data_IF_568813681259
#
_entry.id   IF_568813681259
#
_cell.length_a   1.000
_cell.length_b   1.000
_cell.length_c   1.000
_cell.angle_alpha   90.00
_cell.angle_beta   90.00
_cell.angle_gamma   90.00
#
_symmetry.space_group_name_H-M   'P 1'
#
loop_
_entity.id
_entity.type
_entity.pdbx_description
1 polymer ?
#
# COMPACT_ATOMS: atom_id res chain seq x y z
N UNK A 1 -26.52 17.03 24.35
CA UNK A 1 -27.09 16.32 22.85
C UNK A 1 -26.68 16.79 21.62
N UNK A 2 -27.04 18.26 21.21
CA UNK A 2 -26.73 19.17 19.55
C UNK A 2 -25.91 19.81 19.87
N UNK A 3 -24.69 19.79 20.48
CA UNK A 3 -23.94 20.32 20.42
C UNK A 3 -22.47 19.27 19.79
N UNK A 4 -22.54 17.64 20.20
CA UNK A 4 -21.77 16.74 19.95
C UNK A 4 -22.13 16.15 18.70
N UNK A 5 -23.49 16.82 18.48
CA UNK A 5 -23.84 15.99 17.01
C UNK A 5 -23.03 16.63 15.83
N UNK A 6 -23.35 17.90 16.32
CA UNK A 6 -22.65 19.06 15.01
C UNK A 6 -21.21 19.10 14.88
N UNK A 7 -20.20 18.43 16.11
CA UNK A 7 -19.14 18.10 15.88
C UNK A 7 -18.44 17.05 15.72
N UNK A 8 -19.31 16.05 15.70
CA UNK A 8 -19.19 14.99 14.96
C UNK A 8 -19.47 14.95 13.78
N UNK A 9 -20.30 16.11 13.25
CA UNK A 9 -20.59 16.14 11.43
C UNK A 9 -19.35 16.78 10.98
N UNK A 10 -18.99 18.03 11.28
CA UNK A 10 -17.59 18.59 11.04
C UNK A 10 -16.73 17.47 10.95
N UNK A 11 -15.98 17.10 12.05
CA UNK A 11 -15.14 15.60 11.95
C UNK A 11 -14.95 14.42 10.78
N UNK A 12 -16.27 14.13 10.59
CA UNK A 12 -17.01 13.78 9.29
C UNK A 12 -16.60 14.27 7.83
N UNK A 13 -16.98 15.65 7.94
CA UNK A 13 -16.57 16.38 6.60
C UNK A 13 -14.81 16.91 6.56
N UNK A 14 -14.36 17.24 7.57
CA UNK A 14 -13.06 17.06 7.85
C UNK A 14 -12.37 16.06 7.14
N UNK A 15 -12.46 14.88 7.43
CA UNK A 15 -12.33 13.45 7.27
C UNK A 15 -12.40 13.25 5.57
N UNK A 16 -13.60 13.31 5.15
CA UNK A 16 -14.29 13.41 4.23
C UNK A 16 -12.85 14.22 2.90
N UNK A 17 -12.75 15.53 3.66
CA UNK A 17 -12.10 16.87 2.67
C UNK A 17 -10.66 16.45 2.55
N UNK A 18 -10.01 15.76 3.46
CA UNK A 18 -8.65 15.11 3.79
C UNK A 18 -8.79 14.12 2.70
N UNK A 19 -9.64 13.00 2.72
CA UNK A 19 -9.52 11.54 1.82
C UNK A 19 -9.72 12.66 0.46
N UNK A 20 -10.26 13.12 0.25
CA UNK A 20 -10.90 13.60 -1.26
C UNK A 20 -9.45 14.69 -1.76
N UNK A 21 -8.90 15.20 -0.46
CA UNK A 21 -7.47 15.74 -1.14
C UNK A 21 -6.41 14.76 -1.46
N UNK A 22 -5.97 13.87 -0.75
CA UNK A 22 -4.77 12.90 -0.83
C UNK A 22 -5.43 12.05 -2.36
N UNK A 23 -6.55 11.33 -2.72
CA UNK A 23 -7.24 10.84 -3.86
C UNK A 23 -6.73 11.69 -5.03
N UNK A 24 -7.05 13.13 -4.86
CA UNK A 24 -6.72 14.15 -5.81
C UNK A 24 -5.35 14.19 -5.73
N UNK A 25 -4.49 14.49 -5.21
CA UNK A 25 -2.93 14.38 -5.25
C UNK A 25 -1.87 12.98 -5.89
N UNK A 26 -2.94 11.56 -5.25
CA UNK A 26 -1.91 10.98 -5.81
C UNK A 26 -2.52 10.82 -7.25
N UNK A 27 -3.35 10.80 -7.45
CA UNK A 27 -3.67 10.78 -9.20
C UNK A 27 -3.36 12.08 -10.00
N UNK A 28 -2.92 13.34 -9.80
CA UNK A 28 -2.39 14.29 -10.16
C UNK A 28 -0.62 14.34 -10.41
N UNK A 29 -0.20 13.93 -9.13
CA UNK A 29 1.22 13.39 -9.10
C UNK A 29 1.58 12.61 -9.86
N UNK A 30 0.90 11.97 -9.88
CA UNK A 30 1.12 10.23 -11.03
C UNK A 30 1.86 10.62 -12.38
N UNK A 31 1.24 11.90 -12.85
CA UNK A 31 0.81 12.60 -14.14
C UNK A 31 1.58 13.73 -14.20
N UNK A 32 1.29 14.33 -12.84
CA UNK A 32 2.25 16.24 -12.86
C UNK A 32 2.84 16.01 -11.53
N UNK A 33 4.41 15.50 -11.18
CA UNK A 33 4.70 15.22 -10.09
C UNK A 33 5.27 16.91 -9.51
N UNK A 34 5.35 17.52 -11.13
CA UNK A 34 5.35 19.01 -9.84
C UNK A 34 4.15 19.71 -9.64
N UNK A 35 2.53 19.30 -9.84
CA UNK A 35 1.99 19.64 -9.53
C UNK A 35 1.93 20.32 -8.18
N UNK A 36 1.33 21.72 -7.89
CA UNK A 36 0.86 22.59 -6.70
C UNK A 36 -0.29 22.27 -6.15
N UNK A 37 -0.19 22.95 -4.78
CA UNK A 37 -0.66 22.89 -4.07
C UNK A 37 -2.58 23.32 -4.65
N UNK A 38 -2.40 24.42 -5.18
CA UNK A 38 -3.42 24.98 -5.54
C UNK A 38 -4.26 24.14 -6.89
N UNK A 39 -3.18 22.88 -7.75
CA UNK A 39 -4.15 22.29 -8.51
C UNK A 39 -4.01 21.31 -8.11
N UNK A 40 -4.04 20.88 -7.03
CA UNK A 40 -4.47 19.97 -5.92
C UNK A 40 -5.59 19.79 -5.81
N UNK A 41 -5.52 21.10 -4.71
CA UNK A 41 -7.39 21.77 -4.31
C UNK A 41 -8.37 21.99 -5.53
N UNK A 42 -7.34 22.48 -6.46
CA UNK A 42 -8.52 22.05 -7.65
C UNK A 42 -9.15 20.97 -8.36
N UNK A 43 -8.34 19.81 -8.21
CA UNK A 43 -8.64 18.93 -8.68
C UNK A 43 -9.63 17.72 -7.85
N UNK A 44 -9.21 18.22 -6.26
CA UNK A 44 -10.06 17.42 -5.22
C UNK A 44 -11.36 18.73 -5.07
N UNK A 45 -11.67 19.27 -5.50
CA UNK A 45 -12.98 20.41 -5.84
C UNK A 45 -13.02 21.00 -4.48
N UNK A 46 -11.84 21.36 -3.87
CA UNK A 46 -11.71 21.79 -2.18
C UNK A 46 -11.31 23.43 -3.06
N UNK A 47 -11.83 24.53 -2.10
CA UNK A 47 -11.26 25.89 -2.15
C UNK A 47 -9.60 25.96 -1.50
N UNK A 48 -8.83 26.34 -1.40
CA UNK A 48 -7.43 26.61 -1.52
C UNK A 48 -6.76 26.89 -0.15
N UNK A 49 -8.13 27.87 0.69
CA UNK A 49 -8.50 27.95 1.95
C UNK A 49 -8.36 26.52 2.85
N UNK A 50 -9.37 25.51 2.17
CA UNK A 50 -9.58 24.67 2.76
C UNK A 50 -8.00 23.73 2.68
N UNK A 51 -7.31 23.73 1.76
CA UNK A 51 -5.86 22.62 1.76
C UNK A 51 -5.13 23.17 2.63
N UNK A 52 -5.01 24.80 2.60
CA UNK A 52 -3.62 25.17 3.59
C UNK A 52 -4.08 25.31 4.97
N UNK A 53 -5.88 25.17 4.94
CA UNK A 53 -6.11 24.63 6.34
C UNK A 53 -6.14 22.68 6.87
N UNK A 54 -5.71 22.43 5.79
CA UNK A 54 -5.30 20.79 6.06
C UNK A 54 -3.86 20.85 6.02
N UNK A 55 -3.36 21.31 5.08
CA UNK A 55 -1.83 21.05 5.21
C UNK A 55 -1.44 22.31 4.97
N UNK A 56 -0.03 22.58 5.88
CA UNK A 56 0.68 23.97 6.22
C UNK A 56 1.53 23.98 4.68
N UNK A 57 1.94 23.09 4.11
CA UNK A 57 2.69 23.61 2.81
C UNK A 57 2.96 21.93 2.13
N UNK A 58 3.32 21.72 1.04
CA UNK A 58 3.39 20.56 -0.05
C UNK A 58 3.84 19.68 0.39
N UNK A 59 5.38 19.21 1.63
CA UNK A 59 5.82 18.61 1.67
C UNK A 59 4.86 18.10 2.90
N UNK A 60 3.74 18.40 3.76
CA UNK A 60 3.36 18.13 4.95
C UNK A 60 1.73 17.06 4.24
N UNK A 61 1.72 17.28 2.82
CA UNK A 61 0.41 16.82 2.01
C UNK A 61 1.08 15.60 1.47
N UNK A 62 2.10 15.60 1.53
CA UNK A 62 2.88 14.52 1.18
C UNK A 62 3.86 12.94 1.73
N UNK A 63 3.83 13.82 3.26
CA UNK A 63 3.98 12.67 4.44
C UNK A 63 2.68 12.42 4.53
N UNK A 64 1.51 13.04 4.76
CA UNK A 64 0.24 12.48 4.71
C UNK A 64 -0.57 11.94 3.86
N UNK A 65 0.19 11.97 2.13
CA UNK A 65 -0.40 11.06 1.66
C UNK A 65 0.43 9.66 1.30
N UNK A 66 1.72 9.62 1.92
CA UNK A 66 2.60 8.61 2.19
C UNK A 66 2.17 7.69 3.16
N UNK A 67 1.79 8.43 4.23
CA UNK A 67 1.37 7.96 5.35
C UNK A 67 -0.30 6.97 5.22
N UNK A 68 -1.12 7.39 4.43
CA UNK A 68 -2.12 6.91 3.99
C UNK A 68 -2.35 5.78 2.42
N UNK A 69 -1.47 5.89 2.28
CA UNK A 69 -0.52 4.61 1.34
C UNK A 69 0.07 3.68 2.23
N UNK A 70 0.66 3.89 3.18
CA UNK A 70 1.18 2.77 4.02
C UNK A 70 0.32 2.27 5.00
N UNK A 71 -0.88 2.97 5.47
CA UNK A 71 -2.28 2.48 6.11
C UNK A 71 -3.22 1.45 5.26
N UNK A 72 -2.91 1.85 4.19
CA UNK A 72 -4.08 1.18 3.12
C UNK A 72 -3.13 -0.49 2.78
N UNK A 73 -1.67 -0.27 2.72
CA UNK A 73 -1.08 -1.54 2.66
C UNK A 73 -1.35 -2.54 4.24
N UNK A 74 -1.01 -1.89 4.94
CA UNK A 74 -1.15 -2.59 6.17
C UNK A 74 -2.50 -3.31 6.23
N UNK A 75 -3.43 -2.11 6.23
CA UNK A 75 -4.75 -3.08 6.10
C UNK A 75 -4.73 -3.92 5.12
N UNK A 76 -4.65 -3.79 3.77
CA UNK A 76 -4.28 -5.15 2.50
C UNK A 76 -3.77 -6.30 3.57
N UNK A 77 -2.80 -6.50 3.60
CA UNK A 77 -1.62 -7.19 5.06
C UNK A 77 -2.86 -7.58 5.85
N UNK A 78 -3.49 -7.20 6.90
CA UNK A 78 -4.32 -7.58 8.00
C UNK A 78 -5.67 -8.59 6.73
N UNK A 79 -6.16 -8.55 6.45
CA UNK A 79 -7.67 -8.41 5.68
C UNK A 79 -7.14 -9.21 4.68
N UNK A 80 -5.91 -9.94 4.72
CA UNK A 80 -5.48 -11.15 3.72
C UNK A 80 -4.96 -12.56 5.11
N UNK A 81 -5.38 -11.73 6.29
CA UNK A 81 -5.37 -12.71 7.67
C UNK A 81 -3.85 -13.49 7.86
N UNK A 82 -2.89 -12.57 7.99
CA UNK A 82 -1.73 -13.60 8.00
C UNK A 82 -1.02 -14.49 8.98
N UNK A 83 -2.10 -14.33 9.89
CA UNK A 83 -1.87 -15.07 10.94
C UNK A 83 -2.72 -16.17 11.46
N UNK A 84 -3.70 -15.88 10.52
CA UNK A 84 -4.80 -17.15 10.75
C UNK A 84 -5.51 -18.20 9.64
N UNK A 85 -5.23 -17.25 8.34
CA UNK A 85 -5.53 -18.12 7.10
C UNK A 85 -3.89 -19.32 6.30
N UNK A 86 -4.49 -20.05 6.28
CA UNK A 86 -4.09 -21.36 5.43
C UNK A 86 -2.16 -20.39 4.95
N UNK A 87 -1.20 -20.68 5.25
CA UNK A 87 -0.05 -19.73 4.48
C UNK A 87 -0.19 -19.73 3.29
N UNK A 88 -0.16 -20.36 2.47
CA UNK A 88 -0.72 -20.37 0.84
C UNK A 88 -1.66 -19.35 0.74
N UNK A 89 -3.04 -19.52 1.42
CA UNK A 89 -3.88 -18.94 1.46
C UNK A 89 -4.17 -17.32 1.74
N UNK A 90 -3.17 -17.17 2.46
CA UNK A 90 -3.07 -15.61 3.00
C UNK A 90 -1.76 -15.05 2.39
N UNK A 91 -0.86 -15.82 1.47
CA UNK A 91 0.38 -15.23 0.64
C UNK A 91 -0.88 -14.54 -0.71
N UNK A 92 -1.64 -15.44 -1.05
CA UNK A 92 -1.93 -15.30 -2.25
C UNK A 92 -2.88 -13.85 -2.22
N UNK A 93 -3.57 -13.88 -0.91
CA UNK A 93 -4.97 -13.01 -0.38
C UNK A 93 -3.94 -11.48 -0.06
N UNK A 94 -2.98 -11.83 0.32
CA UNK A 94 -2.13 -10.59 0.71
C UNK A 94 -1.43 -9.96 -0.53
N UNK A 95 -1.33 -10.96 -1.28
CA UNK A 95 -0.63 -10.35 -2.77
C UNK A 95 -1.25 -9.62 -3.05
N UNK A 96 -2.64 -10.03 -4.16
CA UNK A 96 -3.38 -9.66 -4.28
C UNK A 96 -4.16 -7.89 -3.79
N UNK A 97 -4.34 -7.94 -2.64
CA UNK A 97 -4.67 -6.60 -1.55
C UNK A 97 -3.27 -6.10 -2.18
N UNK A 98 -1.90 -5.98 -1.90
CA UNK A 98 -1.33 -4.95 -1.83
C UNK A 98 -0.76 -4.97 -3.65
N UNK A 99 -0.92 -6.24 -4.41
CA UNK A 99 -1.39 -5.46 -5.58
C UNK A 99 -2.12 -4.00 -6.18
N UNK A 100 -3.41 -4.50 -5.95
CA UNK A 100 -4.16 -3.13 -5.55
C UNK A 100 -3.96 -1.98 -5.12
N UNK A 101 -3.56 -2.02 -3.93
CA UNK A 101 -3.01 -0.87 -3.20
C UNK A 101 -2.17 -0.34 -4.08
N UNK A 102 -1.03 -1.01 -4.36
CA UNK A 102 0.05 -0.52 -5.31
C UNK A 102 -0.33 0.27 -6.63
N UNK A 103 -1.37 -0.52 -7.38
CA UNK A 103 -1.78 0.51 -8.34
C UNK A 103 -2.46 1.35 -7.96
N UNK A 104 -3.13 1.23 -6.69
CA UNK A 104 -3.58 2.84 -6.88
C UNK A 104 -2.95 4.17 -6.00
N UNK A 105 -1.78 3.65 -5.78
CA UNK A 105 -1.44 4.68 -4.43
C UNK A 105 0.45 3.98 -5.33
N UNK A 106 0.60 4.41 -6.83
CA UNK A 106 2.10 4.28 -7.52
C UNK A 106 2.44 5.65 -6.78
N UNK A 107 2.71 6.89 -6.80
CA UNK A 107 3.18 8.07 -6.81
C UNK A 107 3.56 7.99 -4.97
N UNK A 108 2.24 8.21 -4.45
CA UNK A 108 2.85 8.08 -2.69
C UNK A 108 4.01 7.06 -2.40
N UNK A 109 3.77 5.82 -3.01
CA UNK A 109 4.34 4.61 -2.90
C UNK A 109 6.14 4.76 -3.15
N UNK A 110 6.38 5.58 -4.15
CA UNK A 110 7.64 6.19 -4.69
C UNK A 110 7.90 7.05 -3.89
N UNK A 111 7.53 8.17 -3.65
CA UNK A 111 8.23 9.13 -2.14
C UNK A 111 8.87 8.53 -1.34
N UNK A 112 10.34 9.27 -1.27
CA UNK A 112 11.02 8.91 -0.07
C UNK A 112 9.83 9.26 1.58
N UNK A 113 10.08 8.44 2.31
CA UNK A 113 9.53 8.33 3.35
C UNK A 113 10.38 9.04 4.68
N UNK A 114 10.03 10.14 5.56
CA UNK A 114 11.05 9.90 6.54
C UNK A 114 10.98 8.85 7.47
N UNK A 115 12.57 8.50 8.31
CA UNK A 115 12.28 7.24 8.65
C UNK A 115 11.64 7.27 10.04
N UNK A 116 11.65 8.17 10.74
CA UNK A 116 10.77 8.79 12.04
C UNK A 116 9.34 8.88 11.45
N UNK A 117 9.01 8.94 9.92
CA UNK A 117 7.42 8.44 9.87
C UNK A 117 6.79 7.94 9.98
N UNK A 118 5.64 7.85 10.65
CA UNK A 118 4.33 6.91 10.59
C UNK A 118 4.30 5.72 9.62
N UNK A 119 4.33 6.61 8.54
CA UNK A 119 5.02 5.43 7.20
C UNK A 119 6.04 4.62 7.29
N UNK A 120 6.80 4.83 7.53
CA UNK A 120 7.94 4.44 8.04
C UNK A 120 8.22 3.18 9.03
N UNK A 121 7.34 3.07 9.79
CA UNK A 121 6.81 2.27 11.33
C UNK A 121 6.13 1.58 10.47
N UNK A 122 4.95 1.71 10.00
CA UNK A 122 3.95 0.85 8.96
C UNK A 122 5.00 -0.33 8.17
N UNK A 123 6.01 0.52 7.30
CA UNK A 123 6.63 -0.97 6.57
C UNK A 123 7.33 -1.41 7.15
N UNK A 124 7.79 -1.21 8.01
CA UNK A 124 8.52 -2.07 9.28
C UNK A 124 7.46 -3.16 9.89
N UNK A 125 6.71 -3.07 10.09
CA UNK A 125 5.42 -3.61 11.03
C UNK A 125 4.95 -4.75 9.30
N UNK A 126 5.23 -4.45 8.39
CA UNK A 126 4.53 -4.68 7.09
C UNK A 126 5.47 -5.74 6.92
N UNK A 127 6.65 -5.70 6.80
CA UNK A 127 8.05 -6.57 6.28
C UNK A 127 8.53 -7.66 7.65
N UNK A 128 8.03 -7.35 8.62
CA UNK A 128 8.16 -8.28 9.82
C UNK A 128 7.12 -9.02 9.83
N UNK A 129 5.55 -8.69 10.04
CA UNK A 129 4.32 -9.87 9.71
C UNK A 129 4.49 -10.35 8.37
N UNK A 130 5.71 -9.82 6.99
CA UNK A 130 5.82 -10.78 5.76
C UNK A 130 7.00 -12.20 6.32
N UNK A 131 7.95 -11.90 6.84
CA UNK A 131 8.92 -12.75 7.66
C UNK A 131 8.35 -13.75 8.52
N UNK A 132 7.20 -13.08 9.29
CA UNK A 132 6.21 -14.37 10.17
C UNK A 132 5.70 -15.47 9.11
N UNK A 133 5.05 -14.86 8.45
CA UNK A 133 4.07 -15.60 7.43
C UNK A 133 5.17 -16.61 6.61
N UNK A 134 6.51 -16.04 5.94
CA UNK A 134 7.09 -17.00 5.03
C UNK A 134 7.75 -18.08 6.47
N UNK A 135 7.74 -17.69 7.28
CA UNK A 135 8.37 -18.47 8.72
C UNK A 135 7.16 -19.75 8.47
N UNK A 136 5.69 -19.24 8.61
CA UNK A 136 4.71 -20.18 8.49
C UNK A 136 4.47 -21.03 7.12
N UNK A 137 5.02 -20.70 6.00
CA UNK A 137 4.58 -21.42 4.90
C UNK A 137 5.95 -22.26 4.76
N UNK A 138 7.23 -22.33 5.79
CA UNK A 138 8.58 -23.15 6.11
C UNK A 138 8.09 -23.95 6.29
N UNK A 139 7.48 -23.54 7.97
CA UNK A 139 7.07 -24.99 8.91
C UNK A 139 5.70 -25.72 8.20
N UNK A 140 4.73 -25.39 7.45
CA UNK A 140 4.32 -26.02 6.24
C UNK A 140 4.35 -26.79 5.17
N UNK A 141 5.99 -26.84 4.93
CA UNK A 141 6.90 -27.16 4.04
C UNK A 141 6.62 -26.85 2.63
N UNK A 142 5.75 -25.44 2.59
CA UNK A 142 5.74 -24.70 1.12
C UNK A 142 7.38 -24.11 1.02
N UNK A 143 7.72 -24.34 2.07
CA UNK A 143 9.31 -22.74 1.37
C UNK A 143 10.33 -24.29 2.06
N UNK A 144 11.87 -24.43 1.68
CA UNK A 144 12.52 -25.22 2.31
C UNK A 144 12.93 -24.69 3.32
N UNK A 145 13.47 -25.84 4.08
CA UNK A 145 13.90 -25.79 5.87
C UNK A 145 14.92 -24.77 5.60
N UNK A 146 15.95 -25.17 4.85
CA UNK A 146 17.15 -24.31 4.48
C UNK A 146 17.56 -22.84 4.30
N UNK A 147 16.25 -22.92 3.27
CA UNK A 147 15.66 -21.16 2.72
C UNK A 147 16.15 -20.05 3.66
N UNK A 148 17.27 -19.15 3.16
CA UNK A 148 17.10 -17.78 3.71
C UNK A 148 15.77 -17.35 3.48
N UNK A 149 15.02 -16.93 4.75
CA UNK A 149 13.51 -15.84 4.02
C UNK A 149 13.86 -15.12 4.34
N UNK A 150 15.15 -14.36 4.85
CA UNK A 150 15.64 -12.59 4.62
C UNK A 150 15.64 -12.40 2.76
N UNK A 151 16.31 -13.30 2.42
CA UNK A 151 16.77 -13.35 0.30
C UNK A 151 15.12 -13.47 0.17
N UNK A 152 14.41 -14.62 0.53
CA UNK A 152 12.87 -14.69 -0.25
C UNK A 152 12.03 -13.77 0.03
N UNK A 153 11.92 -13.40 0.84
CA UNK A 153 11.15 -11.95 1.11
C UNK A 153 11.96 -10.61 0.53
N UNK A 154 12.71 -10.57 0.20
CA UNK A 154 13.58 -9.78 -1.11
C UNK A 154 13.25 -10.22 -2.34
N UNK A 155 13.56 -11.60 -2.50
CA UNK A 155 12.78 -11.84 -4.33
C UNK A 155 11.65 -11.35 -4.01
N UNK A 156 10.59 -12.05 -3.43
CA UNK A 156 9.49 -11.91 -3.34
C UNK A 156 8.54 -10.24 -3.48
N UNK A 157 9.43 -9.19 -2.56
CA UNK A 157 9.48 -7.50 -2.91
C UNK A 157 9.55 -7.17 -4.13
N UNK A 158 10.61 -7.70 -4.82
CA UNK A 158 11.01 -7.57 -6.01
C UNK A 158 10.12 -8.62 -7.20
N UNK A 159 9.79 -9.27 -7.30
CA UNK A 159 8.18 -9.97 -8.29
C UNK A 159 7.16 -9.03 -7.82
N UNK A 160 6.35 -8.38 -6.73
CA UNK A 160 5.77 -7.38 -6.31
C UNK A 160 5.84 -5.85 -7.61
N UNK A 161 7.56 -5.84 -7.20
CA UNK A 161 7.77 -4.81 -7.34
C UNK A 161 7.73 -4.72 -9.28
N UNK A 162 8.20 -5.49 -9.59
CA UNK A 162 8.43 -5.76 -11.15
C UNK A 162 6.96 -5.91 -11.54
N UNK A 163 5.87 -6.82 -11.19
CA UNK A 163 4.63 -6.77 -11.61
C UNK A 163 3.90 -5.40 -11.92
N UNK A 164 4.23 -4.53 -11.13
CA UNK A 164 4.05 -3.39 -11.29
C UNK A 164 4.33 -2.31 -12.76
N UNK A 165 5.57 -2.57 -13.10
CA UNK A 165 6.78 -2.18 -14.02
C UNK A 165 6.13 -2.62 -15.11
N UNK A 166 4.97 -2.05 -16.03
CA UNK A 166 4.48 -2.31 -17.26
C UNK A 166 3.49 -3.13 -18.04
N UNK A 167 2.73 -2.47 -18.55
CA UNK A 167 1.15 -2.97 -18.93
C UNK A 167 0.22 -3.41 -17.81
N UNK A 168 0.64 -3.34 -16.75
CA UNK A 168 -0.19 -3.59 -15.79
C UNK A 168 -1.64 -3.18 -15.43
N UNK A 169 -1.76 -1.78 -16.43
CA UNK A 169 -3.01 -1.58 -16.77
C UNK A 169 -4.09 -2.96 -17.25
N UNK A 170 -4.77 -3.39 -16.27
CA UNK A 170 -5.74 -4.22 -16.90
C UNK A 170 -5.71 -5.70 -16.07
N UNK A 171 -4.40 -5.90 -16.06
CA UNK A 171 -3.83 -7.31 -15.32
C UNK A 171 -4.88 -7.46 -14.13
N UNK A 172 -5.72 -8.23 -13.90
CA UNK A 172 -6.28 -8.94 -12.62
C UNK A 172 -5.38 -9.08 -11.83
N UNK A 173 -5.71 -8.48 -10.15
CA UNK A 173 -4.52 -8.84 -9.23
C UNK A 173 -4.55 -10.17 -8.79
N UNK A 174 -5.43 -10.52 -8.85
CA UNK A 174 -5.88 -12.54 -8.73
C UNK A 174 -4.84 -13.06 -10.09
N UNK A 175 -4.95 -13.14 -10.69
CA UNK A 175 -3.87 -13.78 -11.66
C UNK A 175 -2.83 -13.43 -11.40
N UNK A 176 -2.58 -12.15 -11.14
CA UNK A 176 -0.71 -11.99 -11.00
C UNK A 176 -0.20 -12.40 -9.75
N UNK A 177 -1.67 -12.16 -8.62
CA UNK A 177 -1.00 -12.87 -7.15
C UNK A 177 -0.60 -14.26 -7.38
N UNK A 178 -1.30 -14.89 -8.16
CA UNK A 178 -1.11 -16.37 -8.28
C UNK A 178 0.26 -16.55 -9.35
N UNK A 179 0.41 -16.04 -10.21
CA UNK A 179 2.04 -15.61 -10.57
C UNK A 179 2.81 -15.53 -9.99
N UNK A 180 2.64 -14.89 -9.46
CA UNK A 180 3.67 -14.46 -8.64
C UNK A 180 4.14 -15.42 -7.13
N UNK A 181 3.21 -15.97 -6.75
CA UNK A 181 3.13 -16.86 -5.44
C UNK A 181 3.74 -18.41 -6.31
N UNK A 182 3.15 -18.57 -7.65
CA UNK A 182 3.69 -19.94 -8.48
C UNK A 182 5.40 -19.69 -8.41
N UNK A 183 5.90 -18.30 -8.88
CA UNK A 183 6.78 -18.18 -9.45
C UNK A 183 7.92 -18.51 -8.56
N UNK A 184 7.36 -18.11 -7.02
CA UNK A 184 8.52 -17.57 -5.99
C UNK A 184 8.50 -19.17 -5.34
N UNK A 185 7.59 -20.07 -5.66
CA UNK A 185 7.12 -21.46 -4.54
C UNK A 185 7.46 -22.42 -5.77
N UNK A 186 7.25 -21.87 -6.96
CA UNK A 186 8.26 -23.43 -7.74
C UNK A 186 9.32 -22.90 -8.68
N UNK A 187 9.47 -21.33 -8.65
CA UNK A 187 10.26 -21.12 -9.79
C UNK A 187 9.87 -21.68 -11.13
N UNK A 188 10.73 -20.68 -12.08
CA UNK A 188 10.37 -20.79 -13.56
C UNK A 188 10.57 -22.32 -14.23
N UNK A 189 11.18 -23.25 -13.93
CA UNK A 189 11.83 -24.33 -14.28
C UNK A 189 10.21 -25.50 -14.47
N UNK A 190 10.37 -26.15 -15.72
CA UNK A 190 9.12 -27.27 -15.59
C UNK A 190 9.50 -27.45 -14.73
N UNK A 191 7.80 -28.45 -14.48
CA UNK A 191 7.78 -29.27 -13.34
C UNK A 191 7.74 -30.77 -13.73
N UNK A 192 8.75 -31.70 -13.19
CA UNK A 192 9.14 -32.68 -13.55
C UNK A 192 7.97 -33.85 -12.69
#
# INVERSE_FOLDING_TARGET
>A
MMGETAARALRADAERSVRAILEAAEQLLAQEPGASMEQIAAAAGVARTTIHRRFANRQALIEALATSAARQLAQAVEDGRPDTAPPLVAMHRITANVLQVKSAWRSALELPADPDSEAAVLHQDIARRCIALLKRAQDDKLIDEAADLDWVRRVYYALIGESLHGNADGADPDTLAARIIDTLLQGAAPRA
#
